data_IF_252755912861
#
_entry.id   IF_252755912861
#
_cell.length_a   1.000
_cell.length_b   1.000
_cell.length_c   1.000
_cell.angle_alpha   90.00
_cell.angle_beta   90.00
_cell.angle_gamma   90.00
#
_symmetry.space_group_name_H-M   'P 1'
#
loop_
_entity.id
_entity.type
_entity.pdbx_description
1 polymer ?
#
# COMPACT_ATOMS: atom_id res chain seq x y z
N UNK A 1 -19.11 -30.71 18.00
CA UNK A 1 -19.16 -30.91 16.55
C UNK A 1 -17.79 -32.35 16.81
N UNK A 2 -18.68 -33.68 16.04
CA UNK A 2 -17.53 -35.04 15.93
C UNK A 2 -16.25 -34.40 15.65
N UNK A 3 -15.02 -35.33 15.62
CA UNK A 3 -13.93 -35.27 15.44
C UNK A 3 -14.20 -36.01 13.73
N UNK A 4 -15.37 -36.73 13.73
CA UNK A 4 -15.23 -37.61 12.09
C UNK A 4 -16.05 -36.64 11.16
N UNK A 5 -17.18 -35.49 11.55
CA UNK A 5 -17.37 -34.52 11.23
C UNK A 5 -17.08 -33.47 10.56
N UNK A 6 -16.00 -33.27 11.80
CA UNK A 6 -14.81 -32.22 11.46
C UNK A 6 -13.65 -32.42 10.19
N UNK A 7 -13.39 -33.54 9.79
CA UNK A 7 -12.73 -34.35 9.26
C UNK A 7 -13.40 -33.93 7.69
N UNK A 8 -14.41 -34.32 7.59
CA UNK A 8 -15.46 -34.67 6.72
C UNK A 8 -15.60 -33.38 6.44
N UNK A 9 -15.87 -32.12 6.92
CA UNK A 9 -15.62 -30.57 6.42
C UNK A 9 -14.82 -30.36 6.16
N UNK A 10 -13.48 -30.66 6.78
CA UNK A 10 -11.99 -30.42 5.92
C UNK A 10 -12.05 -30.80 4.50
N UNK A 11 -12.48 -32.08 4.65
CA UNK A 11 -12.54 -32.45 3.26
C UNK A 11 -13.58 -31.88 1.74
N UNK A 12 -14.84 -31.46 2.22
CA UNK A 12 -15.51 -30.68 1.64
C UNK A 12 -14.76 -29.44 1.25
N UNK A 13 -14.11 -28.72 2.15
CA UNK A 13 -13.51 -27.76 1.58
C UNK A 13 -12.45 -27.91 0.53
N UNK A 14 -11.70 -28.59 0.77
CA UNK A 14 -10.42 -28.74 -0.19
C UNK A 14 -10.94 -29.37 -1.76
N UNK A 15 -12.46 -29.94 -1.35
CA UNK A 15 -12.95 -30.71 -2.64
C UNK A 15 -13.67 -29.60 -3.21
N UNK A 16 -14.28 -28.74 -2.77
CA UNK A 16 -14.71 -27.49 -3.06
C UNK A 16 -13.80 -26.43 -4.11
N UNK A 17 -12.68 -26.72 -3.22
CA UNK A 17 -11.50 -25.59 -3.64
C UNK A 17 -10.70 -25.58 -4.80
N UNK A 18 -10.65 -27.32 -5.17
CA UNK A 18 -10.75 -28.11 -6.18
C UNK A 18 -11.48 -28.08 -7.61
N UNK A 19 -12.83 -27.91 -6.92
CA UNK A 19 -13.40 -27.56 -8.08
C UNK A 19 -14.54 -28.97 -8.36
N UNK A 20 -14.98 -29.75 -7.01
CA UNK A 20 -15.40 -30.72 -6.82
C UNK A 20 -14.68 -32.05 -6.86
N UNK A 21 -15.26 -32.96 -6.45
CA UNK A 21 -14.91 -34.47 -6.56
C UNK A 21 -14.33 -34.89 -7.52
N UNK A 22 -14.56 -34.64 -8.77
CA UNK A 22 -13.77 -35.01 -9.96
C UNK A 22 -12.53 -34.01 -10.28
N UNK A 23 -12.59 -32.99 -9.82
CA UNK A 23 -11.59 -31.88 -9.95
C UNK A 23 -10.28 -32.48 -9.30
N UNK A 24 -10.77 -32.87 -7.91
CA UNK A 24 -9.97 -33.01 -6.76
C UNK A 24 -9.00 -34.43 -7.34
N UNK A 25 -10.25 -35.53 -7.98
CA UNK A 25 -9.44 -37.03 -7.92
C UNK A 25 -8.16 -36.56 -9.36
N UNK A 26 -8.76 -35.60 -10.17
CA UNK A 26 -7.38 -35.47 -11.23
C UNK A 26 -6.32 -34.63 -10.96
N UNK A 27 -6.95 -33.85 -9.74
CA UNK A 27 -5.46 -33.08 -9.02
C UNK A 27 -4.37 -33.77 -8.31
N UNK A 28 -4.73 -35.04 -7.71
CA UNK A 28 -4.30 -36.18 -6.71
C UNK A 28 -4.61 -37.52 -7.28
N UNK A 29 -3.15 -37.98 -7.79
CA UNK A 29 -3.17 -38.97 -8.31
C UNK A 29 -3.78 -40.25 -7.36
N UNK A 30 -4.45 -41.50 -8.09
CA UNK A 30 -4.71 -42.15 -6.68
C UNK A 30 -5.85 -41.83 -5.84
N UNK A 31 -6.53 -40.87 -6.15
CA UNK A 31 -7.87 -40.87 -5.15
C UNK A 31 -8.90 -40.75 -5.99
N UNK A 32 -9.86 -41.98 -5.45
CA UNK A 32 -10.85 -42.45 -6.05
C UNK A 32 -12.23 -41.41 -5.73
N UNK A 33 -12.60 -40.91 -7.19
CA UNK A 33 -13.46 -39.59 -6.73
C UNK A 33 -15.20 -40.08 -6.58
N UNK A 34 -15.30 -41.59 -6.32
CA UNK A 34 -16.43 -42.00 -6.12
C UNK A 34 -16.33 -42.47 -4.41
N UNK A 35 -15.39 -42.89 -4.00
CA UNK A 35 -14.82 -43.02 -2.43
C UNK A 35 -14.99 -41.19 -2.10
N UNK A 36 -14.32 -40.40 -2.64
CA UNK A 36 -14.64 -39.43 -1.67
C UNK A 36 -15.93 -38.92 -1.78
N UNK A 37 -16.92 -38.89 -2.79
CA UNK A 37 -18.68 -39.12 -2.98
C UNK A 37 -18.86 -39.90 -1.38
N UNK A 38 -18.75 -40.74 -1.35
CA UNK A 38 -19.28 -41.91 -0.74
C UNK A 38 -18.80 -40.97 1.18
N UNK A 39 -18.02 -40.57 1.15
CA UNK A 39 -17.15 -39.97 2.10
C UNK A 39 -17.60 -38.92 2.67
N UNK A 40 -18.32 -37.82 1.69
CA UNK A 40 -19.04 -36.43 1.88
C UNK A 40 -20.45 -36.71 1.95
N UNK A 41 -21.07 -37.44 1.39
CA UNK A 41 -22.09 -38.10 1.84
C UNK A 41 -22.87 -38.76 2.83
N UNK A 42 -21.58 -39.16 3.58
CA UNK A 42 -21.99 -40.03 4.97
C UNK A 42 -22.04 -41.57 5.31
N UNK A 43 -22.08 -41.93 3.71
CA UNK A 43 -22.47 -43.34 3.58
C UNK A 43 -21.04 -43.76 3.71
N UNK A 44 -19.61 -43.13 3.58
CA UNK A 44 -18.49 -44.39 4.19
C UNK A 44 -18.12 -43.55 5.34
N UNK A 45 -17.29 -44.54 6.67
CA UNK A 45 -16.99 -43.72 7.59
C UNK A 45 -15.26 -43.20 7.27
N UNK A 46 -15.53 -42.10 7.54
CA UNK A 46 -13.92 -41.14 7.35
C UNK A 46 -13.31 -41.30 8.95
N UNK A 47 -12.54 -42.84 8.87
CA UNK A 47 -11.78 -43.26 10.52
C UNK A 47 -10.49 -43.08 10.17
N UNK A 48 -9.61 -43.58 11.28
CA UNK A 48 -8.02 -42.77 11.46
C UNK A 48 -7.29 -43.43 10.02
N UNK A 49 -7.37 -44.89 9.59
CA UNK A 49 -6.95 -45.68 8.95
C UNK A 49 -6.96 -44.70 6.95
N UNK A 50 -8.59 -44.27 6.45
CA UNK A 50 -9.01 -43.96 5.61
C UNK A 50 -8.15 -42.18 6.07
N UNK A 51 -7.84 -41.82 6.99
CA UNK A 51 -7.52 -39.85 6.84
C UNK A 51 -5.79 -40.39 7.00
N UNK A 52 -5.22 -41.88 6.97
CA UNK A 52 -3.82 -41.10 7.09
C UNK A 52 -3.64 -41.43 5.44
N UNK A 53 -4.52 -43.02 5.34
CA UNK A 53 -4.58 -42.80 3.53
C UNK A 53 -4.65 -41.67 2.57
N UNK A 54 -5.73 -40.92 2.72
CA UNK A 54 -6.12 -39.99 2.23
C UNK A 54 -4.97 -38.59 2.21
N UNK A 55 -4.16 -38.77 3.53
CA UNK A 55 -3.17 -37.73 3.89
C UNK A 55 -2.02 -37.94 2.69
N UNK A 56 -1.49 -39.33 2.86
CA UNK A 56 -0.36 -40.04 2.06
C UNK A 56 -0.93 -39.70 0.41
N UNK A 57 -2.07 -40.06 -0.04
CA UNK A 57 -2.71 -39.48 -1.54
C UNK A 57 -2.33 -37.82 -1.74
N UNK A 58 -2.57 -37.23 -0.96
CA UNK A 58 -2.92 -36.25 -1.40
C UNK A 58 -1.33 -35.01 -1.11
N UNK A 59 -0.63 -35.73 0.06
CA UNK A 59 0.69 -35.43 0.30
C UNK A 59 0.52 -34.47 1.46
N UNK A 60 -0.53 -34.27 2.17
CA UNK A 60 -0.46 -33.63 3.72
C UNK A 60 0.51 -34.23 5.04
N UNK A 61 0.68 -33.15 5.48
CA UNK A 61 1.62 -34.42 6.51
C UNK A 61 0.54 -35.01 7.83
N UNK A 62 0.92 -35.70 8.07
CA UNK A 62 -0.09 -36.58 9.02
C UNK A 62 -0.65 -35.83 10.07
N UNK A 63 -1.71 -36.16 10.36
CA UNK A 63 -2.61 -35.59 10.98
C UNK A 63 -3.17 -34.10 11.00
N UNK A 64 -3.22 -33.53 9.21
CA UNK A 64 -3.52 -32.55 8.68
C UNK A 64 -4.96 -32.52 9.30
N UNK A 65 -6.36 -33.80 8.48
CA UNK A 65 -7.44 -33.66 9.04
C UNK A 65 -7.36 -33.50 10.66
N UNK A 66 -6.95 -34.07 11.63
CA UNK A 66 -7.36 -33.83 12.76
C UNK A 66 -6.34 -32.84 13.25
N UNK A 67 -5.56 -31.93 12.88
CA UNK A 67 -5.36 -30.63 13.29
C UNK A 67 -6.64 -30.16 13.19
N UNK A 68 -7.26 -29.59 14.65
CA UNK A 68 -8.32 -28.60 14.72
C UNK A 68 -8.20 -27.68 14.06
N UNK A 69 -8.32 -26.93 13.14
CA UNK A 69 -8.49 -25.82 12.79
C UNK A 69 -8.31 -24.85 13.84
N UNK A 70 -7.30 -24.06 13.98
CA UNK A 70 -7.17 -23.25 15.09
C UNK A 70 -8.50 -22.44 14.68
N UNK A 71 -9.20 -21.88 15.34
CA UNK A 71 -10.41 -21.24 15.28
C UNK A 71 -10.48 -19.97 14.03
N UNK A 72 -10.94 -19.97 13.23
CA UNK A 72 -10.99 -18.75 12.39
C UNK A 72 -10.80 -17.29 13.14
N UNK A 73 -11.69 -17.52 13.96
CA UNK A 73 -11.44 -16.33 14.72
C UNK A 73 -9.99 -16.13 15.63
N UNK A 74 -9.40 -16.90 15.76
CA UNK A 74 -8.15 -17.08 16.71
C UNK A 74 -6.82 -16.67 15.03
N UNK A 75 -7.23 -17.44 14.20
CA UNK A 75 -6.00 -16.60 13.47
C UNK A 75 -6.62 -15.04 12.82
N UNK A 76 -7.99 -15.20 12.34
CA UNK A 76 -8.34 -13.25 12.17
C UNK A 76 -7.36 -12.17 13.21
N UNK A 77 -7.65 -12.73 14.76
CA UNK A 77 -7.27 -11.98 16.10
C UNK A 77 -5.73 -11.87 16.16
N UNK A 78 -4.75 -12.94 15.00
CA UNK A 78 -3.53 -13.29 15.08
C UNK A 78 -3.31 -11.72 14.03
N UNK A 79 -3.46 -12.03 12.95
CA UNK A 79 -3.69 -11.61 11.71
C UNK A 79 -4.02 -9.79 12.06
N UNK A 80 -4.57 -9.61 12.65
CA UNK A 80 -5.14 -8.10 13.00
C UNK A 80 -4.08 -7.70 14.31
N UNK A 81 -3.38 -8.48 15.26
CA UNK A 81 -2.62 -8.07 16.04
C UNK A 81 -1.12 -8.13 15.17
N UNK A 82 -0.48 -8.35 13.98
CA UNK A 82 0.60 -8.38 13.51
C UNK A 82 0.25 -7.05 12.17
N UNK A 83 -1.06 -6.67 11.99
CA UNK A 83 -1.30 -5.70 11.43
C UNK A 83 -1.05 -4.39 12.36
N UNK A 84 -1.63 -4.67 13.49
CA UNK A 84 -1.45 -3.44 14.56
C UNK A 84 0.25 -2.93 14.89
N UNK A 85 1.04 -4.23 14.78
CA UNK A 85 2.26 -3.85 15.42
C UNK A 85 3.33 -3.51 14.09
N UNK A 86 3.09 -3.79 12.68
CA UNK A 86 3.31 -3.22 11.79
C UNK A 86 3.28 -1.78 11.58
N UNK A 87 1.72 -1.26 11.71
CA UNK A 87 1.39 0.04 11.89
C UNK A 87 2.39 1.23 12.85
N UNK A 88 2.35 0.33 14.08
CA UNK A 88 3.40 0.62 15.15
C UNK A 88 4.81 1.16 14.59
N UNK A 89 5.36 -0.03 13.81
CA UNK A 89 6.27 0.11 13.74
C UNK A 89 7.00 1.47 12.24
N UNK A 90 5.72 1.31 11.83
CA UNK A 90 5.95 2.28 10.38
C UNK A 90 5.57 3.58 11.19
N UNK A 91 5.07 3.87 12.22
CA UNK A 91 4.62 5.26 12.76
C UNK A 91 5.68 5.44 13.67
N UNK A 92 6.35 4.72 14.08
CA UNK A 92 8.04 4.66 14.60
C UNK A 92 9.08 5.38 13.71
N UNK A 93 9.21 4.69 12.84
CA UNK A 93 10.04 5.34 11.49
C UNK A 93 9.82 6.43 10.94
N UNK A 94 8.74 6.75 10.80
CA UNK A 94 7.90 7.74 10.25
C UNK A 94 8.26 9.10 11.30
N UNK A 95 7.92 8.57 12.99
CA UNK A 95 8.47 9.94 13.61
C UNK A 95 10.18 10.10 13.46
N UNK A 96 11.23 9.15 13.68
CA UNK A 96 12.16 8.91 13.22
C UNK A 96 12.90 9.96 11.92
N UNK A 97 12.19 9.35 11.19
CA UNK A 97 12.26 10.44 9.83
C UNK A 97 11.87 11.93 9.89
N UNK A 98 10.80 12.26 10.16
CA UNK A 98 10.47 14.00 10.89
C UNK A 98 11.37 14.21 11.66
N UNK A 99 12.09 13.95 12.18
CA UNK A 99 13.17 14.68 13.19
C UNK A 99 14.44 14.72 12.53
N UNK A 100 14.90 13.67 11.91
CA UNK A 100 16.12 13.59 10.76
C UNK A 100 16.12 14.75 9.74
N UNK A 101 14.33 14.96 9.31
CA UNK A 101 14.25 16.28 8.13
C UNK A 101 14.26 17.69 9.08
N UNK A 102 14.00 17.78 10.41
CA UNK A 102 13.97 18.45 11.60
C UNK A 102 15.35 19.16 11.15
N UNK A 103 16.42 18.16 12.05
CA UNK A 103 17.48 18.44 12.15
C UNK A 103 18.40 18.92 11.24
N UNK A 104 18.09 18.47 9.57
CA UNK A 104 18.60 18.74 8.55
C UNK A 104 18.59 20.21 8.24
N UNK A 105 16.80 20.65 8.01
CA UNK A 105 16.53 21.67 7.85
C UNK A 105 16.91 22.80 8.71
N UNK A 106 16.98 22.56 10.23
CA UNK A 106 18.26 23.70 11.40
C UNK A 106 19.58 24.01 10.95
N UNK A 107 20.32 22.32 10.68
CA UNK A 107 21.35 22.71 10.02
C UNK A 107 21.69 23.56 9.30
N UNK A 108 20.87 23.91 7.92
CA UNK A 108 20.60 24.23 6.55
C UNK A 108 20.44 25.99 6.85
N UNK A 109 19.52 26.06 8.08
CA UNK A 109 19.45 27.31 8.30
C UNK A 109 20.53 27.70 9.07
N UNK A 110 21.34 27.60 9.99
CA UNK A 110 22.41 27.78 10.64
C UNK A 110 23.60 28.13 9.65
N UNK A 111 23.67 27.32 8.99
CA UNK A 111 24.53 27.78 7.58
C UNK A 111 24.60 28.70 6.75
N UNK A 112 22.95 29.14 6.21
CA UNK A 112 22.79 30.21 5.92
C UNK A 112 22.88 31.88 6.31
N UNK A 113 22.38 31.52 8.35
CA UNK A 113 22.88 32.60 8.87
C UNK A 113 24.34 32.43 8.63
N UNK A 114 25.47 31.72 8.98
CA UNK A 114 26.62 31.69 8.82
C UNK A 114 27.14 32.47 7.57
N UNK A 115 27.06 32.25 6.39
CA UNK A 115 26.83 32.88 4.87
C UNK A 115 26.88 34.37 4.83
N UNK A 116 25.37 34.53 5.46
CA UNK A 116 24.90 35.99 5.47
C UNK A 116 25.66 36.65 6.66
N UNK A 117 26.16 36.19 7.10
CA UNK A 117 27.43 37.03 8.10
C UNK A 117 28.70 37.20 8.01
N UNK A 118 29.54 35.83 6.97
CA UNK A 118 30.69 36.19 6.36
C UNK A 118 30.11 36.96 5.10
N UNK A 119 29.25 37.21 4.42
CA UNK A 119 28.60 38.47 3.50
C UNK A 119 28.93 39.67 3.50
N UNK A 120 28.17 40.08 4.89
CA UNK A 120 28.59 41.11 5.29
C UNK A 120 29.81 41.90 5.84
N UNK A 121 30.79 40.80 6.62
CA UNK A 121 31.45 41.24 6.66
C UNK A 121 33.01 41.03 5.73
N UNK A 122 32.26 40.76 4.51
CA UNK A 122 33.02 41.20 3.63
C UNK A 122 32.85 42.12 2.59
N UNK A 123 32.49 43.62 3.14
CA UNK A 123 32.69 44.70 3.26
C UNK A 123 31.72 45.30 1.80
N UNK A 124 30.49 45.44 1.57
CA UNK A 124 30.08 46.26 0.38
C UNK A 124 30.65 47.49 0.60
N UNK A 125 31.72 47.82 -0.41
CA UNK A 125 31.74 48.90 -1.21
C UNK A 125 30.66 49.85 -1.58
N UNK A 126 29.33 50.07 -1.09
CA UNK A 126 28.11 50.27 -2.10
C UNK A 126 29.33 51.65 -2.70
N UNK A 127 29.04 51.66 -3.98
CA UNK A 127 29.46 53.01 -4.74
C UNK A 127 28.26 53.40 -5.07
N UNK A 128 28.79 54.62 -4.01
CA UNK A 128 26.94 55.89 -3.68
C UNK A 128 26.74 56.23 -5.46
N UNK A 129 25.44 56.35 -5.33
CA UNK A 129 24.85 56.59 -6.77
C UNK A 129 24.75 58.02 -6.82
N UNK A 130 25.88 58.96 -6.72
CA UNK A 130 25.94 59.98 -7.17
C UNK A 130 26.51 60.73 -8.32
N UNK A 131 27.41 59.53 -9.37
CA UNK A 131 27.79 59.97 -10.30
C UNK A 131 27.19 59.49 -11.61
N UNK A 132 26.03 60.11 -11.99
CA UNK A 132 25.15 59.43 -12.90
C UNK A 132 24.52 61.07 -13.96
N UNK A 133 25.74 61.32 -15.02
CA UNK A 133 25.36 62.62 -15.75
C UNK A 133 23.86 62.42 -15.75
N UNK A 134 22.89 63.21 -15.48
CA UNK A 134 21.56 63.65 -15.65
C UNK A 134 21.45 64.23 -17.27
N UNK A 135 21.60 63.45 -18.60
CA UNK A 135 21.38 63.91 -19.71
C UNK A 135 19.63 63.65 -19.60
N UNK A 136 18.64 64.33 -19.46
CA UNK A 136 17.30 64.28 -19.47
C UNK A 136 16.79 64.48 -20.78
N UNK A 137 16.25 63.25 -21.24
CA UNK A 137 15.50 63.34 -22.56
C UNK A 137 14.19 64.25 -22.54
N UNK A 138 14.11 64.61 -23.59
CA UNK A 138 12.72 66.02 -23.62
C UNK A 138 11.93 64.78 -24.38
N UNK A 139 10.52 65.32 -23.53
CA UNK A 139 9.37 64.11 -23.30
C UNK A 139 8.57 64.01 -24.52
N UNK A 140 9.10 64.29 -25.61
CA UNK A 140 8.60 64.24 -26.85
C UNK A 140 9.01 62.68 -27.96
N UNK A 141 9.80 62.09 -27.45
CA UNK A 141 10.00 61.17 -27.55
C UNK A 141 9.61 59.57 -27.79
N UNK A 142 8.58 59.33 -26.69
CA UNK A 142 7.50 58.48 -26.26
C UNK A 142 6.11 58.89 -27.85
N UNK A 143 6.40 57.79 -28.80
CA UNK A 143 5.38 57.95 -29.95
C UNK A 143 4.32 56.47 -29.11
N UNK A 144 3.66 57.29 -28.54
CA UNK A 144 2.53 56.50 -27.89
C UNK A 144 1.86 55.52 -29.33
N UNK A 145 1.89 54.47 -29.35
CA UNK A 145 1.26 53.46 -30.25
C UNK A 145 -0.44 53.48 -30.29
N UNK A 146 -1.11 54.03 -31.97
CA UNK A 146 -2.60 54.69 -31.49
C UNK A 146 -3.39 53.34 -31.01
N UNK A 147 -4.47 53.52 -30.11
CA UNK A 147 -5.19 52.72 -29.18
C UNK A 147 -6.18 51.85 -30.15
N UNK A 148 -6.49 50.73 -29.83
CA UNK A 148 -7.60 50.13 -30.48
C UNK A 148 -8.46 50.73 -30.95
N UNK A 149 -9.40 50.91 -31.94
CA UNK A 149 -10.85 51.14 -32.33
C UNK A 149 -11.80 50.56 -31.49
N UNK A 150 -11.96 51.02 -30.46
CA UNK A 150 -13.83 50.08 -29.81
C UNK A 150 -14.54 49.34 -30.71
N UNK A 151 -14.69 47.67 -30.66
CA UNK A 151 -15.73 47.19 -31.17
C UNK A 151 -17.03 47.39 -30.44
N UNK A 152 -17.84 47.45 -31.59
CA UNK A 152 -19.48 47.86 -31.41
C UNK A 152 -20.11 46.86 -30.43
N UNK A 153 -21.56 48.26 -29.93
CA UNK A 153 -22.44 47.96 -28.99
C UNK A 153 -23.16 46.51 -29.62
N UNK A 154 -23.36 45.55 -28.84
CA UNK A 154 -23.92 44.56 -28.55
C UNK A 154 -25.56 45.15 -28.96
N UNK A 155 -26.65 45.07 -29.75
CA UNK A 155 -28.05 44.86 -29.95
C UNK A 155 -28.36 43.62 -29.04
N UNK A 156 -29.28 44.61 -28.23
CA UNK A 156 -30.42 43.87 -27.64
C UNK A 156 -31.42 43.23 -28.68
N UNK A 157 -31.28 41.70 -28.17
CA UNK A 157 -32.56 41.47 -29.13
C UNK A 157 -34.07 40.87 -28.20
N UNK A 158 -35.04 41.56 -28.53
CA UNK A 158 -36.29 42.04 -28.34
C UNK A 158 -37.01 40.58 -27.34
#
# INVERSE_FOLDING_TARGET
MDLRARRVEKLRQMVNDAGGPAAFARLHEGVNPTYVSQLLNGTAPFGDRAVEKMEKLIGLPAGTFDAGEADPDTQLAERDRVIAELRHQLAASRAREARAVKLLTEAASLLVDAEVLALDSAGSKSRRFEDAPAEVAKPSDYGYPPLPKAKAQRKRAS
#
